data_IF_945654178547
#
_entry.id   IF_945654178547
#
_cell.length_a   1.000
_cell.length_b   1.000
_cell.length_c   1.000
_cell.angle_alpha   90.00
_cell.angle_beta   90.00
_cell.angle_gamma   90.00
#
_symmetry.space_group_name_H-M   'P 1'
#
loop_
_entity.id
_entity.type
_entity.pdbx_description
1 polymer ?
#
# COMPACT_ATOMS: atom_id res chain seq x y z
N UNK A 1 -1.96 24.60 6.21
CA UNK A 1 -0.62 23.47 5.73
C UNK A 1 0.64 23.17 5.79
N UNK A 2 1.04 24.22 6.55
CA UNK A 2 2.76 23.73 6.88
C UNK A 2 2.59 22.35 8.05
N UNK A 3 1.83 22.99 9.23
CA UNK A 3 1.56 22.11 10.28
C UNK A 3 0.59 20.70 9.70
N UNK A 4 -0.07 20.79 9.19
CA UNK A 4 -1.02 20.00 8.19
C UNK A 4 0.01 18.47 7.86
N UNK A 5 0.79 19.57 6.84
CA UNK A 5 1.82 18.66 5.86
C UNK A 5 2.94 17.76 6.86
N UNK A 6 3.39 18.75 8.05
CA UNK A 6 3.96 17.61 9.08
C UNK A 6 3.20 16.56 9.90
N UNK A 7 1.83 16.77 9.99
CA UNK A 7 0.83 15.46 10.70
C UNK A 7 1.02 14.78 9.63
N UNK A 8 0.29 14.86 8.54
CA UNK A 8 0.84 13.88 6.96
C UNK A 8 1.74 13.21 7.07
N UNK A 9 2.87 14.04 6.87
CA UNK A 9 4.08 12.93 7.07
C UNK A 9 4.34 12.11 8.66
N UNK A 10 3.89 12.51 9.41
CA UNK A 10 4.02 11.26 11.26
C UNK A 10 3.50 10.29 11.11
N UNK A 11 1.75 10.85 10.72
CA UNK A 11 0.83 10.00 10.63
C UNK A 11 1.42 9.09 8.96
N UNK A 12 1.58 9.58 8.06
CA UNK A 12 1.43 8.38 6.66
C UNK A 12 3.13 7.60 7.30
N UNK A 13 3.84 8.13 7.59
CA UNK A 13 5.16 7.59 8.22
C UNK A 13 4.54 6.34 8.98
N UNK A 14 3.94 6.25 10.38
CA UNK A 14 3.20 5.49 11.21
C UNK A 14 2.41 4.29 10.31
N UNK A 15 1.80 4.61 8.91
CA UNK A 15 1.06 3.71 8.23
C UNK A 15 1.96 2.72 7.81
N UNK A 16 2.83 3.04 6.87
CA UNK A 16 3.99 2.95 5.99
C UNK A 16 5.17 2.03 6.30
N UNK A 17 5.55 2.34 8.13
CA UNK A 17 6.03 1.84 8.92
C UNK A 17 6.01 0.32 8.82
N UNK A 18 4.42 0.12 9.33
CA UNK A 18 3.68 -1.30 10.06
C UNK A 18 3.93 -2.48 8.98
N UNK A 19 4.57 -3.29 9.09
CA UNK A 19 4.88 -4.32 8.62
C UNK A 19 4.01 -4.87 7.76
N UNK A 20 3.85 -5.30 6.57
CA UNK A 20 2.83 -6.01 5.85
C UNK A 20 3.61 -6.56 4.73
N UNK A 21 2.24 -6.87 3.67
CA UNK A 21 2.73 -8.40 2.50
C UNK A 21 3.37 -7.10 1.74
N UNK A 22 3.55 -6.04 1.46
CA UNK A 22 4.66 -4.95 0.66
C UNK A 22 5.81 -4.97 1.13
N UNK A 23 5.77 -4.49 2.14
CA UNK A 23 7.12 -4.76 3.20
C UNK A 23 8.13 -6.33 3.23
N UNK A 24 7.27 -7.21 3.29
CA UNK A 24 7.81 -8.32 3.13
C UNK A 24 8.53 -9.08 1.93
N UNK A 25 7.78 -8.58 0.56
CA UNK A 25 8.25 -8.11 -0.46
C UNK A 25 9.51 -7.99 -0.67
N UNK A 26 9.31 -7.18 -0.47
CA UNK A 26 10.66 -5.83 -0.78
C UNK A 26 11.65 -5.91 -0.31
N UNK A 27 11.54 -6.66 1.02
CA UNK A 27 12.68 -7.59 1.85
C UNK A 27 13.31 -8.63 1.04
N UNK A 28 12.73 -9.41 0.60
CA UNK A 28 12.79 -10.40 -0.33
C UNK A 28 13.37 -9.87 -1.49
N UNK A 29 12.43 -8.86 -2.21
CA UNK A 29 13.08 -8.60 -3.44
C UNK A 29 14.73 -7.58 -3.55
N UNK A 30 14.79 -7.25 -2.18
CA UNK A 30 16.54 -6.22 -2.34
C UNK A 30 17.66 -7.15 -2.01
N UNK A 31 16.83 -8.85 -1.32
CA UNK A 31 17.98 -9.56 -1.37
C UNK A 31 18.77 -9.73 -2.89
N UNK A 32 17.65 -9.57 -3.39
CA UNK A 32 18.60 -10.36 -5.23
C UNK A 32 18.76 -8.69 -5.93
N UNK A 33 18.17 -7.61 -5.92
CA UNK A 33 18.28 -6.56 -6.56
C UNK A 33 18.57 -5.46 -5.24
N UNK A 34 19.15 -4.69 -5.34
CA UNK A 34 18.78 -3.59 -4.12
C UNK A 34 18.09 -2.06 -4.58
N UNK A 35 17.85 -2.05 -5.53
CA UNK A 35 16.70 -0.76 -5.94
C UNK A 35 15.46 -1.70 -6.56
N UNK A 36 15.27 -2.95 -6.13
CA UNK A 36 14.14 -3.45 -5.96
C UNK A 36 12.67 -2.98 -5.39
N UNK A 37 13.52 -1.92 -4.11
CA UNK A 37 11.78 -1.15 -3.44
C UNK A 37 11.86 -0.17 -4.13
N UNK A 38 13.02 1.00 -4.99
CA UNK A 38 11.85 2.13 -5.85
C UNK A 38 10.95 1.24 -6.72
N UNK A 39 11.00 0.58 -7.26
CA UNK A 39 10.52 -0.42 -8.11
C UNK A 39 9.02 -0.82 -7.64
N UNK A 40 8.80 -1.40 -6.19
CA UNK A 40 8.04 -1.92 -5.90
C UNK A 40 7.03 -0.36 -5.31
N UNK A 41 8.17 0.59 -4.89
CA UNK A 41 6.91 1.68 -4.53
C UNK A 41 6.23 2.44 -5.86
N UNK A 42 6.79 2.29 -6.54
CA UNK A 42 6.32 2.81 -7.66
C UNK A 42 5.42 2.15 -8.22
N UNK A 43 5.33 0.76 -8.20
CA UNK A 43 4.14 -0.25 -8.26
C UNK A 43 2.84 0.26 -6.81
N UNK A 44 3.21 0.45 -6.08
CA UNK A 44 2.49 1.06 -5.10
C UNK A 44 1.88 2.53 -5.42
N UNK A 45 2.39 3.23 -5.52
CA UNK A 45 1.91 4.52 -6.23
C UNK A 45 0.83 4.43 -7.39
N UNK A 46 1.29 3.67 -8.58
CA UNK A 46 0.36 3.33 -9.30
C UNK A 46 -1.57 2.85 -8.88
N UNK A 47 -1.29 2.22 -7.89
CA UNK A 47 -2.76 2.07 -6.86
C UNK A 47 -2.83 2.72 -6.10
N UNK A 48 -2.15 3.66 -5.45
CA UNK A 48 -2.51 4.53 -4.48
C UNK A 48 -2.95 6.09 -5.18
N UNK A 49 -2.02 6.50 -5.81
CA UNK A 49 -2.35 7.44 -6.76
C UNK A 49 -3.77 7.80 -7.52
N UNK A 50 -4.64 6.68 -8.28
CA UNK A 50 -5.64 6.73 -8.26
C UNK A 50 -6.74 6.84 -7.23
N UNK A 51 -6.70 6.16 -6.25
CA UNK A 51 -7.16 5.92 -5.00
C UNK A 51 -7.27 7.05 -4.20
N UNK A 52 -6.43 8.37 -3.98
CA UNK A 52 -6.27 9.45 -3.45
C UNK A 52 -7.09 10.49 -4.08
N UNK A 53 -7.01 10.19 -5.37
CA UNK A 53 -8.36 11.22 -6.30
C UNK A 53 -9.25 10.94 -6.04
N UNK A 54 -9.75 9.85 -6.28
CA UNK A 54 -10.99 9.42 -5.91
C UNK A 54 -11.63 9.57 -4.93
N UNK A 55 -11.06 9.40 -3.79
CA UNK A 55 -11.18 9.79 -2.34
C UNK A 55 -11.62 11.15 -2.60
N UNK A 56 -10.72 12.25 -2.72
CA UNK A 56 -10.89 13.57 -2.96
C UNK A 56 -12.11 14.08 -4.19
N UNK A 57 -12.27 13.14 -5.14
CA UNK A 57 -13.92 13.35 -5.73
C UNK A 57 -14.76 12.96 -4.30
N UNK A 58 -14.50 12.36 -3.92
CA UNK A 58 -16.10 12.07 -3.40
C UNK A 58 -16.62 11.16 -3.08
N UNK A 59 -15.72 10.10 -3.40
CA UNK A 59 -16.24 8.63 -3.22
C UNK A 59 -16.09 7.88 -1.46
N UNK A 60 -15.60 8.94 -0.74
CA UNK A 60 -15.35 8.63 0.36
C UNK A 60 -16.65 8.15 1.13
N UNK A 61 -17.83 8.66 1.23
CA UNK A 61 -19.48 8.19 1.09
C UNK A 61 -19.39 7.11 1.05
N UNK A 62 -18.89 6.08 -0.16
CA UNK A 62 -19.41 4.67 -0.47
C UNK A 62 -18.28 4.11 0.62
N UNK A 63 -16.76 4.47 0.93
CA UNK A 63 -15.86 3.35 2.20
C UNK A 63 -16.74 3.82 3.24
N UNK A 64 -17.88 4.58 3.71
CA UNK A 64 -18.49 4.56 5.04
C UNK A 64 -19.35 3.74 5.54
N UNK A 65 -20.25 2.99 4.43
CA UNK A 65 -20.60 1.68 3.82
C UNK A 65 -20.29 0.39 4.57
N UNK A 66 -21.19 0.02 5.99
CA UNK A 66 -20.50 -0.77 7.08
C UNK A 66 -20.62 -2.74 5.76
N UNK A 67 -20.93 -2.58 4.64
CA UNK A 67 -21.65 -3.37 3.68
C UNK A 67 -19.87 -3.08 3.12
N UNK A 68 -19.25 -2.13 2.68
CA UNK A 68 -18.20 -1.71 1.68
C UNK A 68 -17.26 -2.19 3.04
N UNK A 69 -17.00 -1.98 4.03
CA UNK A 69 -15.69 -2.24 4.89
C UNK A 69 -15.95 -3.65 5.48
N UNK A 70 -16.98 -4.36 5.33
CA UNK A 70 -16.93 -5.56 5.62
C UNK A 70 -16.70 -6.60 4.16
N UNK A 71 -17.04 -6.20 3.03
CA UNK A 71 -16.19 -6.55 1.97
C UNK A 71 -14.68 -6.63 2.03
N UNK A 72 -14.38 -5.29 2.10
CA UNK A 72 -13.06 -5.31 1.96
C UNK A 72 -12.07 -6.33 3.03
N UNK A 73 -12.53 -6.02 4.18
CA UNK A 73 -12.22 -6.98 5.13
C UNK A 73 -12.41 -8.24 4.81
N UNK A 74 -13.32 -9.02 4.73
CA UNK A 74 -13.47 -10.59 3.84
C UNK A 74 -12.76 -10.68 2.65
N UNK A 75 -12.71 -10.03 1.94
CA UNK A 75 -11.83 -10.02 0.87
C UNK A 75 -9.79 -10.05 1.17
N UNK A 76 -10.14 -9.26 1.65
CA UNK A 76 -8.38 -8.74 1.75
C UNK A 76 -7.95 -10.06 3.23
N UNK A 77 -8.49 -10.19 3.90
CA UNK A 77 -8.52 -11.15 4.86
C UNK A 77 -8.33 -12.62 4.46
N UNK A 78 -9.18 -12.70 3.01
CA UNK A 78 -8.91 -14.14 2.39
C UNK A 78 -7.49 -14.41 1.96
N UNK A 79 -7.03 -13.13 0.94
CA UNK A 79 -5.78 -13.00 0.41
C UNK A 79 -4.94 -13.13 1.53
N UNK A 80 -4.82 -12.39 2.33
CA UNK A 80 -3.93 -12.60 3.65
C UNK A 80 -3.65 -14.34 4.33
N UNK A 81 -5.04 -15.04 4.14
CA UNK A 81 -4.93 -16.03 4.93
C UNK A 81 -4.21 -16.97 3.58
N UNK A 82 -4.15 -16.75 2.34
CA UNK A 82 -3.95 -17.41 1.35
C UNK A 82 -2.38 -17.25 1.21
N UNK A 83 -1.59 -15.75 1.11
CA UNK A 83 -0.54 -15.54 1.47
C UNK A 83 -0.15 -16.36 2.40
N UNK A 84 -0.47 -16.38 3.52
CA UNK A 84 0.16 -16.96 4.85
C UNK A 84 0.22 -18.42 4.87
N UNK A 85 -0.59 -19.01 4.05
CA UNK A 85 -0.71 -21.02 3.63
C UNK A 85 0.24 -21.02 2.58
N UNK A 86 0.43 -19.85 1.98
CA UNK A 86 1.62 -20.42 0.69
C UNK A 86 2.99 -20.46 1.27
N UNK A 87 3.06 -19.19 2.37
CA UNK A 87 4.04 -19.24 2.92
C UNK A 87 4.81 -20.43 3.82
N UNK A 88 4.04 -20.92 4.70
CA UNK A 88 3.98 -22.26 5.56
C UNK A 88 4.12 -22.81 4.49
N UNK A 89 3.88 -23.44 3.46
CA UNK A 89 3.70 -24.75 2.94
C UNK A 89 5.06 -24.17 1.80
N UNK A 90 5.59 -23.46 1.43
CA UNK A 90 6.74 -23.27 0.78
C UNK A 90 8.05 -23.56 1.86
N UNK A 91 7.81 -23.60 2.79
CA UNK A 91 8.25 -23.53 4.61
C UNK A 91 9.08 -25.07 4.09
N UNK A 92 7.82 -25.89 3.78
CA UNK A 92 7.53 -27.75 3.67
C UNK A 92 8.02 -28.14 2.51
N UNK A 93 8.58 -27.47 1.72
CA UNK A 93 9.37 -27.95 0.33
C UNK A 93 10.59 -27.64 0.27
N UNK A 94 11.16 -28.70 0.74
CA UNK A 94 12.49 -28.56 1.14
C UNK A 94 12.84 -28.50 -0.40
N UNK A 95 14.47 -27.53 -0.70
CA UNK A 95 14.58 -27.04 -1.37
C UNK A 95 15.36 -28.06 -2.76
N UNK A 96 13.79 -28.78 -3.48
CA UNK A 96 14.51 -29.65 -4.68
C UNK A 96 13.79 -28.92 -6.11
N UNK A 97 14.65 -28.16 -6.92
CA UNK A 97 14.21 -28.13 -8.25
C UNK A 97 13.32 -27.45 -8.85
N UNK A 98 13.62 -26.09 -9.36
CA UNK A 98 13.18 -25.78 -9.91
C UNK A 98 11.68 -25.56 -11.11
N UNK A 99 10.75 -25.17 -10.02
CA UNK A 99 9.98 -24.42 -10.37
C UNK A 99 9.71 -23.13 -10.47
N UNK A 100 9.39 -22.63 -11.23
CA UNK A 100 9.58 -21.21 -12.13
C UNK A 100 9.73 -20.45 -11.19
N UNK A 101 10.09 -19.73 -10.50
CA UNK A 101 10.03 -18.56 -9.87
C UNK A 101 9.59 -17.24 -10.96
N UNK A 102 8.34 -17.45 -10.89
CA UNK A 102 7.58 -16.30 -11.76
C UNK A 102 8.22 -14.95 -11.48
N UNK A 103 9.13 -15.08 -11.67
CA UNK A 103 10.32 -13.24 -10.79
C UNK A 103 9.18 -12.40 -11.68
N UNK A 104 7.95 -12.37 -10.58
CA UNK A 104 7.55 -11.05 -10.82
C UNK A 104 8.35 -9.64 -10.74
N UNK A 105 8.00 -8.89 -11.56
CA UNK A 105 8.63 -7.52 -11.79
C UNK A 105 8.39 -7.10 -10.47
N UNK A 106 9.36 -6.36 -10.07
CA UNK A 106 9.03 -5.72 -8.21
C UNK A 106 7.82 -4.78 -8.73
N UNK A 107 7.79 -3.67 -10.05
CA UNK A 107 6.88 -2.93 -10.65
C UNK A 107 5.30 -4.15 -10.12
N UNK A 108 5.21 -5.45 -10.44
CA UNK A 108 4.13 -5.72 -10.35
C UNK A 108 3.61 -6.37 -8.92
N UNK A 109 4.84 -6.64 -8.26
CA UNK A 109 4.62 -7.14 -7.20
C UNK A 109 3.91 -5.78 -6.10
N UNK A 110 4.74 -4.62 -6.64
CA UNK A 110 3.79 -3.29 -5.49
C UNK A 110 2.59 -3.04 -5.94
N UNK A 111 2.18 -3.44 -7.58
CA UNK A 111 0.75 -3.31 -7.91
C UNK A 111 -0.23 -4.31 -7.00
N UNK A 112 0.16 -5.48 -7.35
CA UNK A 112 -0.69 -7.01 -6.50
C UNK A 112 -0.90 -6.94 -5.00
N UNK A 113 0.06 -6.58 -4.36
CA UNK A 113 -0.10 -6.72 -2.81
C UNK A 113 -0.31 -5.48 -2.30
N UNK A 114 -0.20 -4.09 -2.94
CA UNK A 114 -1.14 -2.69 -2.96
C UNK A 114 -2.80 -3.00 -2.39
N UNK A 115 -3.00 -3.26 -3.94
CA UNK A 115 -4.41 -3.48 -3.97
C UNK A 115 -5.01 -4.23 -3.36
N UNK A 116 -4.35 -5.54 -3.03
CA UNK A 116 -4.86 -6.85 -2.22
C UNK A 116 -4.77 -6.62 -0.94
N UNK A 117 -3.99 -5.94 0.09
CA UNK A 117 -3.55 -5.67 1.17
C UNK A 117 -4.88 -4.73 1.79
N UNK A 118 -5.38 -5.66 3.11
CA UNK A 118 -6.98 -5.05 3.56
C UNK A 118 -5.92 -4.18 4.37
N UNK A 119 -4.94 -3.83 5.20
CA UNK A 119 -4.73 -3.21 5.64
C UNK A 119 -4.35 -1.66 4.81
N UNK A 120 -3.70 -1.49 3.99
CA UNK A 120 -3.20 -0.75 3.51
C UNK A 120 -4.93 0.35 2.63
N UNK A 121 -6.23 -0.71 2.19
CA UNK A 121 -7.32 -0.75 1.97
C UNK A 121 -7.96 0.16 3.22
N UNK A 122 -8.09 -0.64 4.22
CA UNK A 122 -8.73 -0.10 5.61
C UNK A 122 -8.27 1.41 6.10
N UNK A 123 -6.75 1.34 6.20
CA UNK A 123 -5.73 2.60 6.69
C UNK A 123 -6.34 3.96 5.46
N UNK A 124 -6.50 3.97 4.36
CA UNK A 124 -7.39 4.61 3.13
C UNK A 124 -8.70 4.88 3.33
N UNK A 125 -9.13 4.35 3.97
CA UNK A 125 -10.93 4.46 3.73
C UNK A 125 -10.86 5.19 5.73
N UNK A 126 -9.82 5.24 6.29
CA UNK A 126 -9.97 5.58 7.79
C UNK A 126 -9.17 7.09 7.32
N UNK A 127 -7.84 6.84 7.94
CA UNK A 127 -7.10 7.94 7.80
C UNK A 127 -6.89 8.77 7.10
N UNK A 128 -6.83 7.87 5.95
CA UNK A 128 -5.78 8.24 4.40
C UNK A 128 -7.26 9.30 4.10
N UNK A 129 -8.69 8.65 3.97
CA UNK A 129 -9.63 9.80 3.36
C UNK A 129 -9.31 11.00 4.72
N UNK A 130 -9.43 11.16 5.68
CA UNK A 130 -9.43 12.30 6.34
C UNK A 130 -8.10 12.96 5.85
N UNK A 131 -7.07 12.21 5.75
CA UNK A 131 -6.03 13.26 5.50
C UNK A 131 -6.33 13.92 3.94
N UNK A 132 -6.44 13.35 2.64
CA UNK A 132 -6.73 13.39 1.34
C UNK A 132 -8.09 14.56 1.53
N UNK A 133 -9.46 14.03 2.58
CA UNK A 133 -10.28 15.34 2.64
C UNK A 133 -9.56 16.81 3.05
N UNK A 134 -8.77 16.40 4.52
CA UNK A 134 -8.10 18.07 4.83
C UNK A 134 -7.66 18.56 3.53
N UNK A 135 -6.18 17.90 2.84
CA UNK A 135 -5.34 18.41 1.75
C UNK A 135 -6.63 19.03 0.96
N UNK A 136 -8.04 18.31 0.26
CA UNK A 136 -8.59 19.06 -0.80
C UNK A 136 -9.14 20.18 -0.28
N UNK A 137 -9.50 20.19 1.00
CA UNK A 137 -10.03 21.48 1.57
C UNK A 137 -9.36 22.74 1.67
N UNK A 138 -7.55 22.63 1.44
CA UNK A 138 -6.81 23.54 1.16
C UNK A 138 -6.64 23.98 -0.12
N UNK A 139 -7.45 22.80 -1.26
CA UNK A 139 -7.16 23.10 -2.60
C UNK A 139 -6.22 22.00 -3.34
N UNK A 140 -7.02 22.15 -4.67
CA UNK A 140 -5.98 21.13 -5.52
C UNK A 140 -4.23 20.78 -5.46
N UNK A 141 -3.43 21.90 -5.58
CA UNK A 141 -2.22 21.87 -5.04
C UNK A 141 -1.75 21.00 -4.19
N UNK A 142 -2.59 21.77 -3.02
CA UNK A 142 -2.59 20.97 -1.56
C UNK A 142 -2.80 19.70 -1.40
N UNK A 143 -3.39 19.10 -2.45
CA UNK A 143 -3.90 17.53 -2.52
C UNK A 143 -2.88 16.96 -3.40
N UNK A 144 -2.53 17.64 -3.89
CA UNK A 144 -0.97 17.40 -4.94
C UNK A 144 0.37 16.84 -3.66
N UNK A 145 0.35 18.12 -3.43
CA UNK A 145 1.72 17.72 -2.67
C UNK A 145 1.41 16.72 -1.43
N UNK A 146 0.40 17.00 -0.98
CA UNK A 146 0.23 15.70 -0.05
C UNK A 146 0.37 14.61 -0.33
N UNK A 147 -0.65 13.82 -1.90
CA UNK A 147 -0.03 12.95 -2.58
C UNK A 147 1.62 12.68 -2.49
N UNK A 148 2.35 13.69 -3.35
CA UNK A 148 3.75 13.59 -3.43
C UNK A 148 4.78 13.13 -1.95
N UNK A 149 4.27 13.89 -1.19
CA UNK A 149 4.72 14.10 0.01
C UNK A 149 4.48 12.85 0.77
N UNK A 150 3.08 12.07 0.81
CA UNK A 150 3.17 10.66 1.32
C UNK A 150 3.43 9.39 0.67
N UNK A 151 3.67 9.53 -0.78
CA UNK A 151 4.70 8.34 -1.53
C UNK A 151 5.91 8.37 -1.33
N UNK A 152 6.15 9.67 -0.97
CA UNK A 152 7.92 10.00 -0.73
C UNK A 152 7.92 9.31 0.28
N UNK A 153 7.14 9.02 1.30
CA UNK A 153 7.10 8.20 3.23
C UNK A 153 7.24 6.51 2.73
N UNK A 154 6.70 6.35 1.28
CA UNK A 154 6.87 4.68 1.26
C UNK A 154 7.77 4.34 0.63
N UNK A 155 8.64 5.82 -0.65
CA UNK A 155 9.82 5.11 -1.12
C UNK A 155 10.79 5.17 -0.12
N UNK A 156 11.35 6.40 0.93
CA UNK A 156 12.01 6.23 1.41
C UNK A 156 12.04 4.95 2.53
N UNK A 157 10.87 4.29 3.02
CA UNK A 157 10.54 3.18 3.88
C UNK A 157 11.14 2.03 3.16
N UNK A 158 10.69 1.63 1.67
CA UNK A 158 10.83 1.29 0.76
C UNK A 158 12.14 0.11 0.74
N UNK A 159 12.86 1.59 -0.25
CA UNK A 159 14.02 1.54 -0.27
C UNK A 159 15.45 1.21 0.56
#
# INVERSE_FOLDING_TARGET
MVAFLISAVAVSLSGVMAPGPVTAATLAAGARSRHAGALIALGHAAVEMPLILLLAAGIGAFFRSPAVKAGIGLVGGAVLILMGVQLLLSLRQSTTEGEATVERHPFMIGVVLTGANPYFLFWWATVGLTLATQAAEYGAIALLIFAVVHWCCDLVWLE
#
